data_IF_290686181285
#
_entry.id   IF_290686181285
#
_cell.length_a   1.000
_cell.length_b   1.000
_cell.length_c   1.000
_cell.angle_alpha   90.00
_cell.angle_beta   90.00
_cell.angle_gamma   90.00
#
_symmetry.space_group_name_H-M   'P 1'
#
loop_
_entity.id
_entity.type
_entity.pdbx_description
1 polymer ?
#
# COMPACT_ATOMS: atom_id res chain seq x y z
N UNK A 1 14.60 6.52 4.27
CA UNK A 1 13.85 5.14 4.83
C UNK A 1 12.88 5.93 3.97
N UNK A 2 11.81 4.76 3.46
CA UNK A 2 10.41 5.17 3.18
C UNK A 2 9.12 4.80 4.00
N UNK A 3 8.47 5.35 4.08
CA UNK A 3 7.27 5.37 5.08
C UNK A 3 5.97 5.60 4.17
N UNK A 4 4.86 4.00 4.12
CA UNK A 4 3.56 4.01 3.29
C UNK A 4 2.57 4.51 4.36
N UNK A 5 1.57 5.29 3.77
CA UNK A 5 0.07 5.78 4.55
C UNK A 5 -0.44 4.88 3.52
N UNK A 6 -1.26 4.40 3.46
CA UNK A 6 -2.04 3.91 2.35
C UNK A 6 -3.98 3.80 3.22
N UNK A 7 -5.01 4.12 2.77
CA UNK A 7 -6.71 4.12 2.94
C UNK A 7 -7.18 4.16 1.99
N UNK A 8 -8.39 3.62 1.95
CA UNK A 8 -9.44 3.20 1.16
C UNK A 8 -11.08 3.85 2.03
N UNK A 9 -11.83 4.58 1.41
CA UNK A 9 -13.35 4.84 1.79
C UNK A 9 -14.19 4.97 1.16
N UNK A 10 -15.13 4.15 1.00
CA UNK A 10 -16.25 4.40 0.11
C UNK A 10 -17.48 4.21 0.94
N UNK A 11 -18.56 5.42 1.58
CA UNK A 11 -19.28 5.24 2.62
C UNK A 11 -20.38 3.69 2.19
N UNK A 12 -20.21 3.10 2.96
CA UNK A 12 -21.07 1.90 2.86
C UNK A 12 -20.72 0.80 1.44
N UNK A 13 -19.42 0.73 1.28
CA UNK A 13 -18.81 -0.35 0.12
C UNK A 13 -17.39 -0.68 1.14
N UNK A 14 -16.59 0.46 1.02
CA UNK A 14 -15.12 -0.15 1.83
C UNK A 14 -14.62 0.82 2.89
N UNK A 15 -13.76 -0.04 3.67
CA UNK A 15 -13.06 0.70 4.76
C UNK A 15 -12.17 0.23 4.79
N UNK A 16 -10.05 0.96 5.28
CA UNK A 16 -9.72 0.20 5.49
C UNK A 16 -7.98 1.55 5.73
N UNK A 17 -7.06 1.11 6.24
CA UNK A 17 -6.23 1.83 6.79
C UNK A 17 -5.16 1.55 6.87
N UNK A 18 -3.85 1.39 6.23
CA UNK A 18 -2.45 0.48 6.59
C UNK A 18 -1.58 1.70 6.67
N UNK A 19 -0.42 1.30 7.21
CA UNK A 19 0.97 2.65 7.24
C UNK A 19 1.87 1.70 7.56
N UNK A 20 2.85 1.83 7.55
CA UNK A 20 4.29 0.95 8.00
C UNK A 20 5.58 1.63 7.38
N UNK A 21 6.39 1.09 7.29
CA UNK A 21 7.86 1.36 6.89
C UNK A 21 8.27 0.66 5.35
N UNK A 22 8.10 0.77 4.28
CA UNK A 22 8.44 0.08 3.17
C UNK A 22 10.11 -0.70 2.94
N UNK A 23 10.17 -1.84 2.45
CA UNK A 23 11.61 -2.22 2.12
C UNK A 23 11.75 -2.16 0.97
N UNK A 24 12.69 -1.83 0.59
CA UNK A 24 13.28 -1.59 -0.99
C UNK A 24 13.48 -2.80 -1.69
N UNK A 25 12.93 -3.21 -2.58
CA UNK A 25 13.56 -4.89 -3.33
C UNK A 25 13.74 -3.59 -4.54
N UNK A 26 14.30 -2.78 -5.31
CA UNK A 26 15.16 -2.54 -5.91
C UNK A 26 15.31 -0.93 -6.05
N UNK A 27 15.96 -0.77 -7.10
CA UNK A 27 15.95 1.37 -7.25
C UNK A 27 14.47 1.58 -7.60
N UNK A 28 13.27 1.28 -8.05
CA UNK A 28 12.23 1.78 -8.27
C UNK A 28 11.07 1.00 -7.77
N UNK A 29 11.11 0.01 -6.87
CA UNK A 29 10.21 -0.61 -6.54
C UNK A 29 10.60 -0.93 -4.81
N UNK A 30 9.07 -0.52 -3.83
CA UNK A 30 9.13 -0.34 -2.42
C UNK A 30 8.29 -1.81 -2.47
N UNK A 31 8.70 -1.98 -1.41
CA UNK A 31 6.92 -3.50 -0.67
C UNK A 31 6.96 -3.05 0.36
N UNK A 32 5.64 -2.72 1.14
CA UNK A 32 5.42 -3.01 2.31
C UNK A 32 4.64 -4.06 2.64
N UNK A 33 5.24 -5.12 3.54
CA UNK A 33 4.16 -6.46 3.46
C UNK A 33 3.38 -6.06 5.20
N UNK A 34 2.12 -6.29 5.78
CA UNK A 34 1.96 -6.25 6.77
C UNK A 34 1.10 -7.43 6.92
N UNK A 35 0.96 -7.72 7.85
CA UNK A 35 0.31 -9.07 8.60
C UNK A 35 -0.14 -9.04 10.36
N UNK A 36 -1.39 -9.00 9.99
CA UNK A 36 -2.38 -9.30 11.22
C UNK A 36 -3.03 -10.99 11.12
N UNK A 37 -3.05 -11.30 12.13
CA UNK A 37 -3.19 -13.05 12.32
C UNK A 37 -3.16 -13.91 11.37
N UNK A 38 -3.77 -14.41 10.67
CA UNK A 38 -3.86 -15.35 9.42
C UNK A 38 -4.31 -14.66 8.22
N UNK A 39 -4.47 -13.41 8.32
CA UNK A 39 -4.21 -12.20 6.82
C UNK A 39 -3.26 -11.39 6.40
N UNK A 40 -2.74 -11.92 5.08
CA UNK A 40 -1.47 -11.20 4.83
C UNK A 40 -1.98 -10.26 3.85
N UNK A 41 -1.31 -8.88 3.72
CA UNK A 41 -1.53 -7.77 2.60
C UNK A 41 0.13 -7.41 2.31
N UNK A 42 0.40 -7.44 1.17
CA UNK A 42 1.71 -6.72 0.52
C UNK A 42 0.96 -5.53 -0.30
N UNK A 43 1.94 -4.41 -0.22
CA UNK A 43 1.62 -3.03 -1.28
C UNK A 43 3.04 -3.17 -1.76
N UNK A 44 3.40 -3.59 -3.54
CA UNK A 44 4.08 -2.81 -3.81
C UNK A 44 4.32 -1.65 -4.41
N UNK A 45 5.01 -0.45 -4.17
CA UNK A 45 4.92 0.31 -4.88
C UNK A 45 6.08 0.94 -6.35
N UNK A 46 5.71 1.35 -7.02
CA UNK A 46 6.67 1.45 -8.49
C UNK A 46 6.56 2.90 -8.53
N UNK A 47 8.04 3.50 -8.65
CA UNK A 47 8.14 4.98 -8.97
C UNK A 47 8.24 4.62 -10.69
N UNK A 48 7.42 5.82 -11.31
CA UNK A 48 7.52 5.64 -12.72
C UNK A 48 8.85 6.46 -13.12
N UNK A 49 9.12 6.80 -14.38
CA UNK A 49 10.89 6.97 -14.99
C UNK A 49 11.11 7.88 -13.99
N UNK A 50 9.69 9.44 -13.81
CA UNK A 50 10.44 10.32 -13.77
C UNK A 50 10.24 10.70 -12.05
N UNK A 51 10.29 9.48 -11.27
CA UNK A 51 10.07 9.42 -9.75
C UNK A 51 9.70 10.09 -9.34
N UNK A 52 8.26 11.08 -9.75
CA UNK A 52 7.47 11.52 -9.30
C UNK A 52 6.37 11.13 -9.26
N UNK A 53 5.60 10.09 -9.97
CA UNK A 53 4.61 9.40 -9.79
C UNK A 53 5.02 8.11 -9.09
N UNK A 54 3.82 7.41 -8.91
CA UNK A 54 4.23 6.11 -7.64
C UNK A 54 2.95 5.46 -8.10
N UNK A 55 2.94 4.07 -8.54
CA UNK A 55 2.01 3.30 -8.82
C UNK A 55 2.12 2.27 -7.75
N UNK A 56 0.63 2.39 -6.79
CA UNK A 56 0.40 1.55 -5.85
C UNK A 56 -0.47 0.06 -6.29
N UNK A 57 0.24 -1.02 -6.23
CA UNK A 57 -0.29 -2.62 -6.30
C UNK A 57 -0.47 -3.25 -5.33
N UNK A 58 -1.94 -3.91 -5.04
CA UNK A 58 -2.18 -4.70 -3.59
C UNK A 58 -2.29 -6.19 -4.25
N UNK A 59 -1.78 -7.00 -2.69
CA UNK A 59 -1.93 -8.60 -3.03
C UNK A 59 -2.46 -9.01 -1.57
N UNK A 60 -3.40 -9.22 -1.45
CA UNK A 60 -3.97 -10.10 -0.67
C UNK A 60 -4.60 -9.34 0.65
N UNK A 61 -4.80 -8.18 0.32
CA UNK A 61 -5.74 -6.70 1.22
C UNK A 61 -6.70 -6.61 0.98
N UNK A 62 -7.67 -7.96 0.78
CA UNK A 62 -9.38 -7.63 1.07
C UNK A 62 -10.04 -7.66 2.32
N UNK A 63 -8.99 -8.35 3.47
CA UNK A 63 -9.57 -8.35 4.68
C UNK A 63 -9.24 -6.84 5.90
N UNK A 64 -8.13 -6.40 4.97
CA UNK A 64 -7.74 -5.26 5.70
C UNK A 64 -8.42 -4.10 5.21
N UNK A 65 -9.12 -3.78 4.10
CA UNK A 65 -10.27 -2.88 3.34
C UNK A 65 -11.60 -3.17 3.27
N UNK A 66 -12.05 -4.66 3.26
CA UNK A 66 -13.25 -5.15 2.44
C UNK A 66 -13.31 -5.43 0.93
N UNK A 67 -14.05 -5.90 0.47
CA UNK A 67 -14.36 -5.66 -1.27
C UNK A 67 -14.68 -4.89 -1.57
N UNK A 68 -14.19 -4.87 -3.05
CA UNK A 68 -14.24 -3.71 -3.73
C UNK A 68 -13.64 -2.63 -4.09
N UNK A 69 -12.90 -2.21 -3.55
CA UNK A 69 -11.43 -1.26 -3.27
C UNK A 69 -10.33 -1.23 -3.21
N UNK A 70 -9.57 -0.62 -3.86
CA UNK A 70 -8.03 -0.10 -4.20
C UNK A 70 -7.57 0.42 -2.94
N UNK A 71 -6.23 0.55 -2.14
CA UNK A 71 -6.09 1.53 -1.77
C UNK A 71 -5.34 2.27 -1.88
N UNK A 72 -5.90 3.92 -2.01
CA UNK A 72 -4.94 4.77 -2.57
C UNK A 72 -4.09 5.17 -1.65
N UNK A 73 -3.39 6.68 -1.47
CA UNK A 73 -2.37 6.54 -0.44
C UNK A 73 -0.93 7.97 -0.95
N UNK A 74 -0.05 7.64 0.12
CA UNK A 74 1.10 8.96 -0.04
C UNK A 74 2.27 8.12 0.57
N UNK A 75 3.52 8.43 -0.41
CA UNK A 75 4.27 7.83 0.02
C UNK A 75 5.37 9.16 0.34
N UNK A 76 6.00 8.87 1.86
CA UNK A 76 6.79 10.24 2.55
C UNK A 76 8.37 9.60 2.08
N UNK A 77 9.56 10.46 1.66
CA UNK A 77 10.73 10.05 1.66
C UNK A 77 10.87 10.75 3.53
N UNK A 78 11.74 9.65 3.97
CA UNK A 78 12.43 10.29 5.33
C UNK A 78 13.94 10.12 5.22
#
# INVERSE_FOLDING_TARGET
MYSVAAFTGIPNACSGTVSGVARRINTDTLRLSLKEDEAACELTLRFGADRKRVRMEEQGCGDFHGPACSFDGALTRR
#
